data_IF_735649312520
#
_entry.id   IF_735649312520
#
_cell.length_a   1.000
_cell.length_b   1.000
_cell.length_c   1.000
_cell.angle_alpha   90.00
_cell.angle_beta   90.00
_cell.angle_gamma   90.00
#
_symmetry.space_group_name_H-M   'P 1'
#
loop_
_entity.id
_entity.type
_entity.pdbx_description
1 polymer ?
#
# COMPACT_ATOMS: atom_id res chain seq x y z
N UNK A 1 11.18 -17.27 9.50
CA UNK A 1 11.04 -16.83 9.72
C UNK A 1 10.88 -16.56 9.53
N UNK A 2 11.15 -16.25 9.48
CA UNK A 2 10.42 -15.88 9.83
C UNK A 2 10.07 -14.99 9.63
N UNK A 3 9.91 -14.81 8.99
CA UNK A 3 9.71 -13.73 9.33
C UNK A 3 8.85 -13.97 9.69
N UNK A 4 8.88 -14.27 10.19
CA UNK A 4 8.11 -14.40 10.72
C UNK A 4 7.92 -14.07 11.65
N UNK A 5 8.73 -13.87 11.92
CA UNK A 5 8.38 -14.12 13.04
C UNK A 5 7.95 -13.30 13.33
N UNK A 6 7.72 -12.71 13.47
CA UNK A 6 8.01 -12.21 13.75
C UNK A 6 6.89 -11.81 13.34
N UNK A 7 6.82 -11.88 13.79
CA UNK A 7 6.15 -11.98 13.32
C UNK A 7 5.74 -11.80 13.93
N UNK A 8 5.46 -12.20 13.99
CA UNK A 8 5.14 -11.88 14.91
C UNK A 8 4.22 -12.31 14.37
N UNK A 9 4.32 -12.10 13.84
CA UNK A 9 2.95 -12.08 14.35
C UNK A 9 2.70 -12.78 15.08
N UNK A 10 2.52 -12.36 14.65
CA UNK A 10 2.43 -13.02 16.48
C UNK A 10 0.45 -13.18 16.44
N UNK A 11 0.38 -12.00 16.27
CA UNK A 11 -1.07 -12.29 17.14
C UNK A 11 -2.05 -12.06 15.46
N UNK A 12 -1.42 -12.66 14.39
CA UNK A 12 -2.43 -13.12 13.17
C UNK A 12 -3.20 -14.05 13.30
N UNK A 13 -4.31 -13.92 13.25
CA UNK A 13 -5.59 -14.66 13.23
C UNK A 13 -5.89 -15.49 11.80
N UNK A 14 -5.96 -16.45 11.67
CA UNK A 14 -5.88 -17.14 10.45
C UNK A 14 -7.36 -16.78 9.52
N UNK A 15 -8.16 -15.73 9.93
CA UNK A 15 -9.12 -15.69 9.22
C UNK A 15 -9.04 -13.93 8.40
N UNK A 16 -7.90 -13.59 9.16
CA UNK A 16 -7.55 -12.34 8.18
C UNK A 16 -8.25 -11.43 9.03
N UNK A 17 -8.72 -11.22 10.23
CA UNK A 17 -9.16 -9.87 10.93
C UNK A 17 -8.27 -9.19 11.58
N UNK A 18 -9.10 -8.09 12.07
CA UNK A 18 -8.05 -7.27 12.45
C UNK A 18 -6.97 -7.34 13.69
N UNK A 19 -5.87 -7.23 13.58
CA UNK A 19 -4.51 -7.44 14.41
C UNK A 19 -4.83 -6.30 15.89
N UNK A 20 -4.47 -6.47 16.67
CA UNK A 20 -4.68 -5.71 18.05
C UNK A 20 -3.50 -4.34 17.94
N UNK A 21 -2.34 -5.48 17.62
CA UNK A 21 -0.97 -4.30 17.65
C UNK A 21 -0.35 -3.92 16.24
N UNK A 22 -1.46 -4.20 15.38
CA UNK A 22 -1.18 -3.75 14.03
C UNK A 22 -1.31 -2.06 13.94
N UNK A 23 -0.06 -1.37 13.79
CA UNK A 23 -0.90 0.00 13.54
C UNK A 23 -1.44 0.36 12.04
N UNK A 24 -1.24 -0.85 11.42
CA UNK A 24 -2.54 -0.49 9.82
C UNK A 24 -3.63 -0.63 10.28
N UNK A 25 -3.81 -1.74 11.30
CA UNK A 25 -5.31 -1.94 11.65
C UNK A 25 -6.09 -1.04 12.13
N UNK A 26 -5.12 -0.39 13.10
CA UNK A 26 -5.66 0.68 13.91
C UNK A 26 -5.78 1.76 13.35
N UNK A 27 -5.39 2.30 12.10
CA UNK A 27 -5.51 3.17 10.94
C UNK A 27 -6.81 2.84 10.66
N UNK A 28 -6.88 1.80 9.70
CA UNK A 28 -8.39 1.37 9.32
C UNK A 28 -9.19 1.82 10.48
N UNK A 29 -9.01 0.95 11.14
CA UNK A 29 -10.24 1.38 12.37
C UNK A 29 -10.67 2.72 12.76
N UNK A 30 -10.02 3.71 12.57
CA UNK A 30 -10.23 5.10 13.04
C UNK A 30 -9.51 5.19 14.61
N UNK A 31 -8.85 4.26 14.86
CA UNK A 31 -7.85 4.76 16.06
C UNK A 31 -6.51 5.29 15.94
N UNK A 32 -5.90 5.71 15.00
CA UNK A 32 -4.64 6.52 15.26
C UNK A 32 -5.05 7.26 14.00
N UNK A 33 -4.88 8.81 14.08
CA UNK A 33 -4.89 9.54 12.83
C UNK A 33 -4.18 9.32 11.70
N UNK A 34 -4.73 9.49 10.73
CA UNK A 34 -3.92 9.27 9.83
C UNK A 34 -5.02 10.37 8.56
N UNK A 35 -3.99 10.69 7.26
CA UNK A 35 -4.73 11.58 6.24
C UNK A 35 -5.26 10.49 5.05
N UNK A 36 -6.66 9.91 5.48
CA UNK A 36 -7.03 9.45 4.83
C UNK A 36 -7.44 9.82 3.15
N UNK A 37 -7.18 9.31 2.02
CA UNK A 37 -7.19 10.18 0.80
C UNK A 37 -8.71 8.96 -0.01
N UNK A 38 -8.77 7.79 0.36
CA UNK A 38 -9.82 6.90 -0.07
C UNK A 38 -9.89 5.64 0.59
N UNK A 39 -11.03 5.53 0.38
CA UNK A 39 -11.65 4.60 1.81
C UNK A 39 -13.14 3.71 0.78
N UNK A 40 -13.31 2.27 0.87
CA UNK A 40 -14.02 1.69 0.85
C UNK A 40 -14.75 0.52 1.59
N UNK A 41 -15.71 -0.36 1.54
CA UNK A 41 -15.94 -1.73 1.93
C UNK A 41 -14.41 -2.48 2.74
N UNK A 42 -13.59 -2.69 1.46
CA UNK A 42 -12.34 -3.14 1.67
C UNK A 42 -11.27 -2.79 2.01
N UNK A 43 -11.23 -1.54 1.23
CA UNK A 43 -9.58 -0.98 1.24
C UNK A 43 -9.22 0.21 2.18
N UNK A 44 -8.82 0.92 1.92
CA UNK A 44 -8.26 1.90 2.28
C UNK A 44 -6.97 2.98 1.64
N UNK A 45 -6.81 4.49 1.78
CA UNK A 45 -5.83 4.56 1.49
C UNK A 45 -5.32 6.04 2.09
N UNK A 46 -4.25 5.99 2.34
CA UNK A 46 -3.19 7.00 2.95
C UNK A 46 -2.57 7.64 2.52
N UNK A 47 -2.18 8.57 3.27
CA UNK A 47 -0.77 9.59 3.18
C UNK A 47 0.24 9.17 4.00
N UNK A 48 1.63 8.58 3.18
CA UNK A 48 3.02 8.34 3.85
C UNK A 48 3.41 9.36 5.08
N UNK A 49 3.52 9.84 6.18
CA UNK A 49 3.49 10.60 7.53
C UNK A 49 5.11 11.32 6.48
N UNK A 50 5.71 10.49 6.22
CA UNK A 50 7.25 10.09 5.32
C UNK A 50 7.77 9.88 4.55
N UNK A 51 7.08 11.00 3.47
CA UNK A 51 6.60 10.39 1.93
C UNK A 51 8.78 10.49 1.74
N UNK A 52 8.42 9.49 0.50
CA UNK A 52 10.02 9.74 -0.63
C UNK A 52 9.91 10.21 -1.67
N UNK A 53 8.54 10.68 -2.13
CA UNK A 53 8.36 11.78 -3.19
C UNK A 53 7.65 12.64 -3.40
N UNK A 54 7.04 13.40 -3.89
CA UNK A 54 5.97 14.29 -3.43
C UNK A 54 4.94 13.48 -3.43
N UNK A 55 4.39 12.70 -3.89
CA UNK A 55 2.86 12.15 -3.44
C UNK A 55 3.04 10.91 -3.36
N UNK A 56 3.12 9.83 -2.00
CA UNK A 56 3.30 8.73 -1.52
C UNK A 56 2.20 8.58 -0.71
N UNK A 57 1.65 7.68 -1.68
CA UNK A 57 -0.24 7.20 -0.48
C UNK A 57 0.90 5.72 -0.35
N UNK A 58 -0.06 5.26 0.76
CA UNK A 58 -0.17 3.73 1.02
C UNK A 58 -1.67 3.00 1.03
N UNK A 59 -1.81 2.24 -0.04
CA UNK A 59 -2.79 1.40 -0.45
C UNK A 59 -3.00 0.17 0.42
N UNK A 60 -3.76 -0.28 1.66
CA UNK A 60 -4.24 -1.50 2.48
C UNK A 60 -5.47 -2.00 1.76
N UNK A 61 -5.56 -3.40 2.16
CA UNK A 61 -6.66 -4.10 3.01
C UNK A 61 -7.03 -3.96 4.06
N UNK A 62 -8.49 -3.70 3.87
CA UNK A 62 -8.53 -3.82 6.06
C UNK A 62 -8.89 -4.21 6.58
N UNK A 63 -9.07 -5.76 6.15
CA UNK A 63 -8.72 -7.16 6.47
C UNK A 63 -7.21 -7.37 6.57
N UNK A 64 -6.81 -7.98 7.71
CA UNK A 64 -5.24 -7.65 7.97
C UNK A 64 -4.41 -9.44 7.35
N UNK A 65 -3.76 -9.15 6.47
CA UNK A 65 -2.41 -10.12 6.03
C UNK A 65 -1.45 -9.75 6.46
N UNK A 66 -0.57 -10.24 6.23
CA UNK A 66 1.14 -9.68 7.25
C UNK A 66 1.77 -9.40 5.74
N UNK A 67 1.51 -10.21 4.62
CA UNK A 67 2.66 -9.83 3.47
C UNK A 67 1.98 -10.31 2.21
N UNK A 68 2.33 -9.96 1.08
CA UNK A 68 2.26 -10.99 -0.10
C UNK A 68 2.38 -12.50 -0.26
N UNK A 69 3.85 -12.94 0.51
CA UNK A 69 3.39 -14.08 0.44
C UNK A 69 2.32 -14.93 1.21
N UNK A 70 1.94 -14.00 2.23
CA UNK A 70 1.20 -14.94 2.81
C UNK A 70 -0.31 -15.26 2.57
N UNK A 71 -0.84 -14.53 1.18
CA UNK A 71 -1.70 -14.05 0.06
C UNK A 71 -2.31 -15.84 -0.24
N UNK A 72 -3.30 -16.30 -0.52
CA UNK A 72 -3.68 -16.84 -1.55
C UNK A 72 -4.83 -16.60 -2.47
N UNK A 73 -5.61 -17.91 -2.81
CA UNK A 73 -6.69 -17.82 -4.11
C UNK A 73 -8.04 -16.62 -3.58
N UNK A 74 -8.16 -16.74 -1.79
CA UNK A 74 -9.14 -16.10 -1.18
C UNK A 74 -8.55 -14.56 -1.24
N UNK A 75 -7.52 -13.96 -1.89
CA UNK A 75 -7.28 -12.96 -2.05
C UNK A 75 -7.13 -12.16 -3.26
N UNK A 76 -7.35 -12.97 -4.05
CA UNK A 76 -7.45 -12.88 -5.54
C UNK A 76 -7.87 -11.38 -5.93
N UNK A 77 -9.70 -11.27 -5.66
CA UNK A 77 -10.24 -10.07 -5.94
C UNK A 77 -9.72 -8.98 -4.98
N UNK A 78 -9.57 -9.16 -3.57
CA UNK A 78 -8.87 -8.02 -3.10
C UNK A 78 -7.69 -7.03 -3.39
N UNK A 79 -6.66 -8.51 -4.22
CA UNK A 79 -5.28 -8.23 -5.12
C UNK A 79 -5.57 -7.12 -6.25
N UNK A 80 -6.72 -7.35 -7.03
CA UNK A 80 -7.00 -6.70 -8.05
C UNK A 80 -7.53 -5.60 -8.25
N UNK A 81 -8.24 -5.82 -6.57
CA UNK A 81 -9.04 -4.18 -6.63
C UNK A 81 -7.94 -2.88 -5.67
N UNK A 82 -6.73 -3.50 -5.29
CA UNK A 82 -5.68 -2.91 -4.88
C UNK A 82 -4.65 -2.41 -5.71
N UNK A 83 -4.93 -2.92 -7.02
CA UNK A 83 -3.36 -2.49 -8.44
C UNK A 83 -4.46 -1.43 -8.88
N UNK A 84 -6.07 -1.96 -8.63
CA UNK A 84 -6.76 -1.17 -9.73
C UNK A 84 -7.19 0.48 -9.06
N UNK A 85 -6.90 0.21 -7.88
CA UNK A 85 -7.26 1.60 -7.30
C UNK A 85 -5.76 2.68 -6.97
N UNK A 86 -4.51 2.28 -7.68
CA UNK A 86 -3.51 2.80 -7.37
C UNK A 86 -3.41 3.48 -8.79
N UNK A 87 -3.59 3.91 -10.33
CA UNK A 87 -3.79 4.63 -11.09
C UNK A 87 -5.07 5.41 -11.06
N UNK A 88 -6.02 5.22 -10.49
CA UNK A 88 -6.96 6.09 -9.70
C UNK A 88 -7.01 7.21 -9.01
N UNK A 89 -6.08 6.77 -7.49
CA UNK A 89 -5.72 7.57 -7.24
C UNK A 89 -4.50 8.68 -7.77
N UNK A 90 -3.81 7.65 -8.27
CA UNK A 90 -2.45 8.68 -8.53
C UNK A 90 -2.53 9.85 -9.46
N UNK A 91 -3.94 9.48 -10.64
CA UNK A 91 -4.67 10.22 -11.68
C UNK A 91 -5.19 11.56 -10.41
N UNK A 92 -5.94 11.09 -9.07
CA UNK A 92 -6.68 12.59 -8.38
C UNK A 92 -5.26 13.19 -7.88
N UNK A 93 -4.18 12.49 -7.82
CA UNK A 93 -2.80 13.17 -7.09
C UNK A 93 -2.34 13.76 -8.36
N UNK A 94 -2.53 13.77 -9.54
CA UNK A 94 -1.77 14.67 -10.85
C UNK A 94 -1.07 13.85 -11.59
N UNK A 95 -0.66 12.41 -10.96
CA UNK A 95 0.05 11.40 -11.68
C UNK A 95 0.16 10.67 -12.81
N UNK A 96 -0.78 10.80 -13.61
CA UNK A 96 -1.35 10.09 -14.29
C UNK A 96 -0.46 9.98 -15.14
N UNK A 97 -0.74 8.86 -15.94
CA UNK A 97 0.26 8.52 -17.28
C UNK A 97 0.11 9.54 -18.50
N UNK A 98 0.20 10.49 -18.99
CA UNK A 98 -0.82 10.96 -20.19
C UNK A 98 0.51 11.04 -21.71
N UNK A 99 -0.26 11.32 -22.70
CA UNK A 99 0.70 11.14 -23.86
C UNK A 99 0.50 12.45 -24.63
N UNK A 100 1.55 12.78 -25.31
CA UNK A 100 1.80 13.88 -26.04
C UNK A 100 1.06 13.93 -27.31
N UNK A 101 1.13 14.97 -27.86
CA UNK A 101 0.36 14.92 -29.61
C UNK A 101 1.30 13.38 -30.13
N UNK A 102 2.55 13.03 -30.41
CA UNK A 102 3.38 12.78 -30.78
C UNK A 102 3.60 11.13 -30.19
N UNK A 103 2.77 10.99 -29.33
CA UNK A 103 2.67 9.73 -28.45
C UNK A 103 3.63 9.36 -27.46
N UNK A 104 4.54 10.28 -27.05
CA UNK A 104 5.66 10.34 -26.02
C UNK A 104 5.18 10.52 -24.89
N UNK A 105 5.24 9.15 -23.86
CA UNK A 105 4.18 9.42 -22.85
C UNK A 105 4.95 10.40 -21.42
N UNK A 106 3.94 10.95 -20.87
CA UNK A 106 4.48 11.69 -19.69
C UNK A 106 3.89 11.47 -18.26
N UNK A 107 4.00 11.85 -18.11
CA UNK A 107 3.81 11.96 -16.30
C UNK A 107 3.97 10.47 -15.64
N UNK A 108 3.09 9.79 -14.45
CA UNK A 108 3.52 8.65 -14.38
C UNK A 108 3.50 8.29 -12.65
N UNK A 109 3.79 7.23 -12.27
CA UNK A 109 3.78 6.67 -10.91
C UNK A 109 4.51 5.68 -10.97
N UNK A 110 5.07 5.25 -9.74
CA UNK A 110 5.36 3.80 -9.56
C UNK A 110 4.42 2.96 -7.87
N UNK A 111 4.08 1.82 -8.87
CA UNK A 111 3.86 0.88 -7.19
C UNK A 111 4.74 -0.38 -6.83
N UNK A 112 4.94 -0.28 -5.41
CA UNK A 112 5.75 -1.21 -5.17
C UNK A 112 5.20 -2.01 -3.72
N UNK A 113 5.03 -3.05 -3.25
CA UNK A 113 5.07 -3.89 -2.41
C UNK A 113 6.63 -4.26 -2.13
N UNK A 114 6.61 -4.55 -0.60
CA UNK A 114 7.97 -5.23 -0.05
C UNK A 114 7.17 -6.58 0.95
N UNK A 115 7.50 -7.78 0.35
CA UNK A 115 7.98 -8.68 1.10
C UNK A 115 8.69 -9.15 2.10
N UNK A 116 8.48 -9.19 3.07
CA UNK A 116 10.04 -9.66 4.50
C UNK A 116 10.90 -8.66 4.32
N UNK A 117 11.47 -9.49 5.61
CA UNK A 117 12.91 -8.53 5.80
C UNK A 117 13.95 -8.40 4.33
N UNK A 118 13.87 -8.91 3.71
CA UNK A 118 15.38 -8.79 2.51
C UNK A 118 14.31 -7.86 1.61
N UNK A 119 12.90 -8.20 1.68
CA UNK A 119 11.94 -6.92 0.47
C UNK A 119 12.29 -5.55 1.09
N UNK A 120 12.47 -5.48 2.13
CA UNK A 120 12.40 -4.08 2.89
C UNK A 120 10.90 -3.76 3.63
N UNK A 121 10.53 -5.12 3.83
CA UNK A 121 9.15 -4.52 4.64
C UNK A 121 9.17 -4.34 6.02
N UNK A 122 8.68 -3.08 6.41
CA UNK A 122 8.73 -2.86 7.44
C UNK A 122 7.22 -3.26 8.43
N UNK A 123 5.92 -2.92 8.38
CA UNK A 123 5.23 -3.03 8.59
C UNK A 123 4.69 -4.18 7.66
N UNK A 124 3.60 -5.52 9.01
CA UNK A 124 3.64 -6.67 8.65
C UNK A 124 1.86 -6.51 8.22
N UNK A 125 1.35 -5.68 7.84
CA UNK A 125 0.17 -5.45 6.86
C UNK A 125 0.51 -5.11 5.73
N UNK A 126 -0.33 -6.10 4.32
CA UNK A 126 0.39 -5.75 3.20
C UNK A 126 -0.08 -4.76 2.80
N UNK A 127 0.89 -3.46 1.91
CA UNK A 127 0.21 -2.52 1.74
C UNK A 127 1.39 -2.10 1.06
N UNK A 128 0.71 -1.42 -0.44
CA UNK A 128 1.50 -1.00 -1.94
C UNK A 128 1.59 0.56 -1.42
N UNK A 129 2.72 0.69 -2.00
CA UNK A 129 3.19 2.32 -2.21
C UNK A 129 3.17 2.37 -3.41
N UNK A 130 2.64 3.76 -3.68
CA UNK A 130 2.41 4.71 -4.69
C UNK A 130 2.77 5.98 -4.73
N UNK A 131 4.07 5.90 -5.53
CA UNK A 131 5.15 7.19 -6.05
C UNK A 131 4.67 7.99 -6.86
N UNK A 132 4.82 9.30 -6.66
CA UNK A 132 4.67 10.24 -7.72
C UNK A 132 5.00 11.26 -7.62
N UNK A 133 4.95 12.04 -9.15
CA UNK A 133 5.43 13.51 -9.16
C UNK A 133 6.89 13.38 -9.25
N UNK A 134 7.37 15.12 -9.15
CA UNK A 134 8.88 15.04 -10.10
C UNK A 134 10.03 14.23 -9.75
N UNK A 135 10.60 13.85 -10.35
CA UNK A 135 11.98 13.24 -10.05
C UNK A 135 12.62 14.50 -9.37
N UNK A 136 13.88 13.80 -9.17
CA UNK A 136 14.26 12.89 -8.23
C UNK A 136 13.62 12.52 -7.00
N UNK A 137 13.30 11.24 -6.62
CA UNK A 137 13.00 11.10 -5.59
C UNK A 137 13.48 10.53 -4.37
N UNK A 138 13.53 10.64 -3.12
CA UNK A 138 14.26 10.82 -2.14
C UNK A 138 14.34 9.09 -1.78
N UNK A 139 15.76 8.43 -1.76
CA UNK A 139 16.07 7.21 -1.85
C UNK A 139 15.66 5.92 -2.98
N UNK A 140 14.44 6.97 -3.79
CA UNK A 140 14.11 6.09 -4.88
C UNK A 140 14.45 6.12 -6.68
N UNK A 141 14.54 4.61 -7.39
CA UNK A 141 15.22 4.87 -8.25
C UNK A 141 14.05 4.36 -9.38
#
# INVERSE_FOLDING_TARGET
MSCATLAKQTNTDLTGERVDNCIFCKIAAKQIPSTIVYEDEDLLAFKDINPAAPVHLLLIPKRHVASLSDCDDSHTDMLGKLLRLAPKLAAEFGCAVTYEADGTPAGGFKTMINSGPNGGQEVYHLHMHVYGGPRPWRGQH
#
